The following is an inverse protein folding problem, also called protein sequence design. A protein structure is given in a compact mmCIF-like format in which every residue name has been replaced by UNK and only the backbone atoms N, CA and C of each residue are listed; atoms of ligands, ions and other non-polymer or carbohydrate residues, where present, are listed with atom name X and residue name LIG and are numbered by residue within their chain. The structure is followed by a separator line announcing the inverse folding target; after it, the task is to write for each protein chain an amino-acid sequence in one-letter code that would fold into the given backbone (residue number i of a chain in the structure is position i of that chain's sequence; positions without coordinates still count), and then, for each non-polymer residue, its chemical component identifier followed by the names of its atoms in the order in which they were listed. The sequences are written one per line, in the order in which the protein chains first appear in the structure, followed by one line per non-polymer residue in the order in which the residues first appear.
data_IF_431824485767
#
_entry.id   IF_431824485767
#
_cell.length_a   1.000
_cell.length_b   1.000
_cell.length_c   1.000
_cell.angle_alpha   90.00
_cell.angle_beta   90.00
_cell.angle_gamma   90.00
#
_symmetry.space_group_name_H-M   'P 1'
#
loop_
_entity.id
_entity.type
_entity.pdbx_description
1 polymer ?
#
# COMPACT_ATOMS: atom_id res chain seq x y z
N UNK A 1 18.75 2.18 0.43
CA UNK A 1 17.97 1.91 -0.10
C UNK A 1 16.93 3.45 0.26
N UNK A 2 16.31 3.92 -0.90
CA UNK A 2 15.42 5.60 -0.40
C UNK A 2 14.17 4.93 0.39
N UNK A 3 14.02 5.53 1.17
CA UNK A 3 13.33 5.43 1.91
C UNK A 3 11.71 6.54 1.40
N UNK A 4 11.26 5.84 0.59
CA UNK A 4 10.13 6.68 -0.04
C UNK A 4 9.01 7.10 1.32
N UNK A 5 8.65 8.09 1.97
CA UNK A 5 7.83 8.60 2.74
C UNK A 5 6.94 9.47 2.00
N UNK A 6 5.53 9.75 2.68
CA UNK A 6 4.40 10.41 1.94
C UNK A 6 4.97 12.12 1.60
N UNK A 7 6.25 12.50 2.85
CA UNK A 7 6.71 14.23 2.80
C UNK A 7 7.39 14.10 1.33
N UNK A 8 8.53 12.76 0.85
CA UNK A 8 9.06 12.56 -0.33
C UNK A 8 8.60 12.73 -1.72
N UNK A 9 7.32 12.25 -1.60
CA UNK A 9 6.10 11.97 -2.90
C UNK A 9 5.72 13.84 -2.67
N UNK A 10 5.51 14.20 -1.82
CA UNK A 10 4.80 15.69 -1.56
C UNK A 10 5.49 16.59 -1.95
N UNK A 11 7.45 16.74 -1.68
CA UNK A 11 8.13 17.68 -1.57
C UNK A 11 8.88 16.92 -3.06
N UNK A 12 8.34 16.64 -3.82
CA UNK A 12 9.29 15.85 -5.32
C UNK A 12 10.62 15.95 -5.17
N UNK A 13 11.29 15.22 -3.74
CA UNK A 13 12.64 14.81 -4.04
C UNK A 13 13.29 13.80 -4.70
N UNK A 14 13.65 14.21 -5.10
CA UNK A 14 14.18 13.35 -6.26
C UNK A 14 14.91 11.73 -5.38
N UNK A 15 14.52 10.29 -5.88
CA UNK A 15 14.99 8.89 -5.55
C UNK A 15 15.74 8.13 -6.41
N UNK A 16 16.59 7.55 -6.15
CA UNK A 16 17.72 6.93 -6.87
C UNK A 16 16.53 5.48 -7.26
N UNK A 17 16.39 5.26 -8.60
CA UNK A 17 15.97 3.99 -8.97
C UNK A 17 16.85 2.74 -9.14
N UNK A 18 17.36 2.23 -9.06
CA UNK A 18 18.13 0.66 -9.66
C UNK A 18 18.39 1.01 -11.11
N UNK A 19 17.54 1.18 -11.63
CA UNK A 19 17.16 1.51 -13.11
C UNK A 19 17.74 2.34 -14.14
N UNK A 20 17.14 3.61 -13.89
CA UNK A 20 16.84 4.90 -14.34
C UNK A 20 17.50 5.85 -13.59
N UNK A 21 18.66 5.85 -12.77
CA UNK A 21 19.30 6.71 -11.70
C UNK A 21 18.05 7.53 -11.20
N UNK A 22 18.53 8.70 -10.93
CA UNK A 22 17.23 10.34 -10.17
C UNK A 22 16.55 10.12 -10.67
N UNK A 23 14.99 10.05 -10.05
CA UNK A 23 13.85 10.70 -10.48
C UNK A 23 13.06 10.99 -9.54
N UNK A 24 12.68 11.92 -9.98
CA UNK A 24 11.30 12.59 -8.99
C UNK A 24 9.41 11.56 -9.36
N UNK A 25 9.08 10.37 -8.27
CA UNK A 25 8.22 9.66 -8.49
C UNK A 25 7.00 10.47 -9.07
N UNK A 26 6.93 11.46 -8.46
CA UNK A 26 5.70 12.41 -9.27
C UNK A 26 6.07 12.68 -10.73
N UNK A 27 7.00 12.94 -11.02
CA UNK A 27 7.14 12.86 -12.60
C UNK A 27 6.95 11.66 -13.45
N UNK A 28 7.50 10.92 -12.90
CA UNK A 28 7.43 9.46 -13.43
C UNK A 28 6.21 8.95 -13.49
N UNK A 29 5.07 8.93 -12.51
CA UNK A 29 4.10 8.83 -12.14
C UNK A 29 2.88 9.36 -13.37
N UNK A 30 3.39 10.94 -13.73
CA UNK A 30 2.59 11.96 -14.20
C UNK A 30 2.69 11.61 -15.56
N UNK A 31 4.17 11.16 -16.03
CA UNK A 31 4.35 10.41 -17.61
C UNK A 31 3.98 9.38 -18.08
N UNK A 32 3.79 8.06 -17.14
CA UNK A 32 3.01 7.32 -17.44
C UNK A 32 1.34 6.95 -17.32
N UNK A 33 0.90 7.61 -16.21
CA UNK A 33 -0.80 8.09 -16.32
C UNK A 33 -1.40 6.69 -15.86
N UNK A 34 -0.72 5.72 -14.91
CA UNK A 34 -1.16 4.16 -14.80
C UNK A 34 -2.83 4.14 -14.75
N UNK A 35 -3.36 3.14 -15.31
CA UNK A 35 -4.74 3.17 -15.10
C UNK A 35 -5.27 2.63 -13.25
N UNK A 36 -4.18 1.97 -12.76
CA UNK A 36 -3.74 1.25 -11.12
C UNK A 36 -2.75 1.89 -10.54
N UNK A 37 -3.16 2.61 -9.38
CA UNK A 37 -1.87 2.34 -8.52
C UNK A 37 -1.93 1.99 -7.16
N UNK A 38 -0.99 1.10 -6.49
CA UNK A 38 -0.87 0.44 -5.51
C UNK A 38 0.03 1.37 -4.66
N UNK A 39 -0.35 1.49 -3.55
CA UNK A 39 0.42 2.75 -2.43
C UNK A 39 1.00 1.60 -1.38
N UNK A 40 2.02 1.49 -1.09
CA UNK A 40 2.49 0.96 0.33
C UNK A 40 3.73 1.81 0.81
N UNK A 41 3.29 2.55 1.67
CA UNK A 41 3.85 3.66 2.19
C UNK A 41 3.92 3.68 3.98
N UNK A 42 4.85 4.18 4.57
CA UNK A 42 4.79 4.33 5.81
C UNK A 42 5.44 4.07 6.87
N UNK A 43 6.15 2.32 6.90
CA UNK A 43 7.22 1.69 7.73
C UNK A 43 8.33 2.72 8.16
N UNK A 44 9.15 3.13 7.48
CA UNK A 44 10.16 4.24 7.54
C UNK A 44 9.87 5.68 8.28
N UNK A 45 8.51 5.82 8.22
CA UNK A 45 7.97 7.30 8.53
C UNK A 45 7.75 7.12 9.89
N UNK A 46 7.32 5.42 10.17
CA UNK A 46 6.63 5.44 11.53
C UNK A 46 7.77 4.60 12.44
N UNK A 47 8.99 3.82 12.18
CA UNK A 47 9.73 3.94 13.06
C UNK A 47 9.73 4.12 14.71
N UNK A 48 9.95 5.51 14.42
CA UNK A 48 9.80 6.21 16.19
C UNK A 48 8.35 6.74 16.59
N UNK A 49 8.16 6.80 17.48
CA UNK A 49 6.82 7.59 17.82
C UNK A 49 6.77 9.12 17.85
N UNK A 50 5.68 9.79 17.44
CA UNK A 50 5.59 11.50 17.71
C UNK A 50 5.25 11.73 16.58
N UNK A 51 5.52 11.33 15.38
CA UNK A 51 5.24 12.08 14.58
C UNK A 51 3.63 11.83 13.62
N UNK A 52 2.98 11.17 14.48
CA UNK A 52 1.79 10.69 13.80
C UNK A 52 0.94 11.97 13.06
N UNK A 53 0.91 12.97 13.29
CA UNK A 53 -0.16 13.82 13.14
C UNK A 53 0.30 14.35 12.24
N UNK A 54 1.93 14.84 11.79
CA UNK A 54 2.54 15.14 10.79
C UNK A 54 2.68 14.26 9.71
N UNK A 55 2.73 12.99 9.95
CA UNK A 55 2.53 12.22 8.80
C UNK A 55 1.03 11.64 8.23
N UNK A 56 0.47 11.71 9.14
CA UNK A 56 -1.04 11.92 8.12
C UNK A 56 -1.70 12.91 7.60
N UNK A 57 -1.02 13.97 7.87
CA UNK A 57 -1.08 15.63 6.99
C UNK A 57 -0.36 15.14 5.60
N UNK A 58 1.33 14.38 5.95
CA UNK A 58 1.49 14.41 4.28
C UNK A 58 1.34 13.09 4.03
N UNK A 59 0.24 12.54 4.06
CA UNK A 59 -0.21 11.06 3.67
C UNK A 59 -1.31 11.84 2.66
N UNK A 60 -2.47 12.90 3.70
CA UNK A 60 -3.57 13.38 2.80
C UNK A 60 -2.90 13.96 1.43
N UNK A 61 -2.13 14.81 2.03
CA UNK A 61 -1.59 15.89 0.89
C UNK A 61 -1.23 14.80 -0.35
N UNK A 62 -0.59 13.80 0.19
CA UNK A 62 0.24 12.94 -0.80
C UNK A 62 -0.82 12.39 -1.67
N UNK A 63 -2.16 11.75 -1.17
CA UNK A 63 -3.43 11.24 -1.74
C UNK A 63 -4.25 12.54 -2.70
N UNK A 64 -4.39 13.66 -2.01
CA UNK A 64 -4.65 14.97 -3.00
C UNK A 64 -4.06 15.16 -4.17
N UNK A 65 -2.23 15.21 -4.06
CA UNK A 65 -1.73 15.56 -5.07
C UNK A 65 -1.43 14.76 -6.06
N UNK A 66 -1.55 13.47 -5.78
CA UNK A 66 -1.59 12.18 -6.60
C UNK A 66 -2.68 12.33 -7.71
N UNK A 67 -4.58 12.59 -6.89
CA UNK A 67 -5.42 12.83 -7.25
C UNK A 67 -5.33 13.87 -8.17
N UNK A 68 -4.85 15.05 -7.90
CA UNK A 68 -4.76 15.49 -9.25
C UNK A 68 -4.00 15.54 -10.22
N UNK A 69 -3.18 14.89 -10.04
CA UNK A 69 -1.99 14.22 -11.59
C UNK A 69 -2.27 12.96 -12.01
N UNK A 70 -3.07 11.97 -11.67
CA UNK A 70 -3.54 11.16 -12.09
C UNK A 70 -5.37 10.94 -11.62
N UNK A 71 -5.69 11.89 -12.65
CA UNK A 71 -7.23 12.11 -12.25
C UNK A 71 -8.23 10.79 -12.67
N UNK A 72 -7.85 9.64 -14.43
CA UNK A 72 -8.18 8.55 -13.98
C UNK A 72 -7.82 7.30 -13.68
N UNK A 73 -6.70 7.33 -12.22
CA UNK A 73 -6.26 6.31 -11.90
C UNK A 73 -6.98 5.59 -10.65
N UNK A 74 -6.87 5.05 -10.70
CA UNK A 74 -7.70 3.53 -9.60
C UNK A 74 -6.79 4.00 -8.40
N UNK A 75 -7.09 4.29 -7.15
CA UNK A 75 -5.72 3.97 -5.96
C UNK A 75 -6.31 3.05 -5.06
N UNK A 76 -4.94 1.81 -4.79
CA UNK A 76 -5.00 0.91 -3.73
C UNK A 76 -3.70 0.98 -3.02
N UNK A 77 -4.58 1.59 -1.83
CA UNK A 77 -3.89 2.33 -0.76
C UNK A 77 -3.75 1.44 0.44
N UNK A 78 -2.86 0.08 0.65
CA UNK A 78 -2.24 -0.70 1.42
C UNK A 78 -2.31 0.01 2.78
N UNK A 79 -2.64 -0.71 4.05
CA UNK A 79 -2.16 -0.46 5.40
C UNK A 79 -0.85 -0.68 5.48
N UNK A 80 -0.45 0.03 6.50
CA UNK A 80 1.24 -0.29 6.76
C UNK A 80 1.28 -1.33 7.60
N UNK A 81 2.25 -2.09 6.74
CA UNK A 81 2.97 -3.29 7.71
C UNK A 81 3.53 -3.52 9.16
N UNK A 82 3.49 -4.84 9.79
CA UNK A 82 3.62 -4.70 11.33
C UNK A 82 4.86 -5.20 10.94
N UNK A 83 5.83 -5.10 12.01
CA UNK A 83 7.22 -5.24 12.19
C UNK A 83 6.97 -7.03 13.08
N UNK A 84 8.24 -7.28 13.04
CA UNK A 84 7.92 -8.64 14.53
C UNK A 84 8.25 -8.45 16.38
N UNK A 85 7.52 -8.69 17.01
CA UNK A 85 7.89 -8.34 18.31
C UNK A 85 9.62 -7.68 18.64
N UNK A 86 9.73 -8.74 17.90
CA UNK A 86 11.50 -8.49 18.91
C UNK A 86 11.86 -7.31 18.06
N UNK A 87 11.18 -6.85 17.14
CA UNK A 87 12.42 -6.07 16.42
C UNK A 87 11.88 -4.54 16.78
N UNK A 88 10.65 -4.59 17.17
CA UNK A 88 9.41 -3.44 17.82
C UNK A 88 10.20 -3.12 19.36
N UNK A 89 10.58 -4.46 20.25
CA UNK A 89 10.94 -3.86 21.31
C UNK A 89 12.63 -3.35 21.17
N UNK A 90 13.21 -3.87 19.54
CA UNK A 90 14.73 -3.88 19.91
C UNK A 90 15.03 -2.38 19.75
N UNK A 91 14.74 -1.94 18.01
CA UNK A 91 14.52 -0.64 17.37
C UNK A 91 13.56 0.06 16.86
N UNK A 92 12.07 -0.45 16.34
CA UNK A 92 11.12 0.05 16.18
C UNK A 92 10.14 0.49 16.93
N UNK A 93 9.84 1.29 17.89
CA UNK A 93 9.09 1.24 18.94
C UNK A 93 7.87 1.88 18.67
N UNK A 94 7.75 2.70 17.39
CA UNK A 94 6.96 3.36 16.48
C UNK A 94 5.55 2.59 15.70
N UNK A 95 5.97 1.19 15.60
CA UNK A 95 5.49 0.27 14.96
C UNK A 95 4.93 -0.21 15.97
N UNK A 96 4.70 -0.42 17.39
CA UNK A 96 3.84 -0.78 18.46
C UNK A 96 2.66 -1.48 17.52
N UNK A 97 1.68 -2.63 17.39
CA UNK A 97 0.44 -3.02 17.48
C UNK A 97 -0.72 -1.64 17.53
N UNK A 98 -0.73 -1.21 18.89
CA UNK A 98 -1.81 -0.26 18.76
C UNK A 98 -2.06 0.96 18.69
N UNK A 99 -0.76 1.25 18.23
CA UNK A 99 -0.37 2.83 17.48
C UNK A 99 -0.25 2.95 16.21
N UNK A 100 -0.09 1.80 15.45
CA UNK A 100 -0.03 0.80 13.91
C UNK A 100 -1.52 0.83 13.56
N UNK A 101 -2.71 0.29 14.34
CA UNK A 101 -3.80 0.20 14.41
C UNK A 101 -4.55 1.69 14.34
N UNK A 102 -4.11 2.83 15.15
CA UNK A 102 -4.75 4.12 14.91
C UNK A 102 -4.04 5.10 14.15
N UNK A 103 -2.89 4.43 13.27
CA UNK A 103 -2.66 4.92 11.97
C UNK A 103 -3.52 4.49 11.21
N UNK A 104 -3.22 3.08 10.65
CA UNK A 104 -4.09 2.22 9.96
C UNK A 104 -5.70 2.57 9.39
N UNK A 105 -6.24 2.99 10.63
CA UNK A 105 -7.34 3.05 10.87
C UNK A 105 -7.51 4.62 10.54
N UNK A 106 -6.78 6.17 10.54
CA UNK A 106 -6.54 7.14 9.77
C UNK A 106 -6.39 6.86 8.70
N UNK A 107 -5.72 6.24 8.37
CA UNK A 107 -5.19 5.74 6.32
C UNK A 107 -6.88 5.40 5.98
N UNK A 108 -7.36 4.48 5.99
CA UNK A 108 -8.29 3.50 6.19
C UNK A 108 -9.48 5.13 5.90
N UNK A 109 -9.63 6.01 6.96
CA UNK A 109 -10.74 7.19 6.54
C UNK A 109 -9.90 8.00 5.31
N UNK A 110 -9.24 8.06 5.67
CA UNK A 110 -8.23 9.47 4.38
C UNK A 110 -8.90 8.61 3.24
N UNK A 111 -9.06 7.71 2.88
CA UNK A 111 -9.13 6.64 1.80
C UNK A 111 -10.50 7.03 1.19
N UNK A 112 -11.00 6.71 2.74
CA UNK A 112 -12.97 6.71 2.07
C UNK A 112 -13.17 8.20 1.81
N UNK A 113 -12.59 8.96 2.83
CA UNK A 113 -12.98 10.83 1.78
C UNK A 113 -12.55 10.94 0.13
N UNK A 114 -11.63 10.38 0.18
CA UNK A 114 -10.64 10.42 -1.33
C UNK A 114 -11.17 9.49 -2.27
N UNK A 115 -12.01 8.70 -1.78
CA UNK A 115 -12.71 7.58 -2.97
C UNK A 115 -11.27 6.60 -3.09
N UNK A 116 -10.32 6.20 -2.89
CA UNK A 116 -9.53 5.52 -2.78
C UNK A 116 -10.22 4.04 -2.07
N UNK A 117 -9.63 3.01 -2.86
CA UNK A 117 -9.46 1.48 -2.21
C UNK A 117 -8.41 1.13 -0.88
N UNK A 118 -8.93 0.80 0.05
CA UNK A 118 -8.56 0.73 1.35
C UNK A 118 -7.92 -0.97 1.10
N UNK A 119 -6.81 -1.35 1.00
CA UNK A 119 -6.43 -2.74 1.43
C UNK A 119 -5.79 -3.05 2.69
N UNK A 120 -6.33 -4.30 3.74
CA UNK A 120 -6.06 -3.93 5.57
C UNK A 120 -4.84 -5.26 4.90
N UNK A 121 -3.93 -5.09 3.98
CA UNK A 121 -2.70 -5.86 3.77
C UNK A 121 -2.38 -6.36 5.74
N UNK A 122 -2.43 -5.53 6.77
CA UNK A 122 -1.50 -5.47 7.78
C UNK A 122 -2.01 -7.01 8.60
N UNK A 123 -3.72 -6.87 8.41
CA UNK A 123 -4.74 -8.15 8.85
C UNK A 123 -3.95 -9.00 8.87
N UNK A 124 -3.71 -9.34 7.35
CA UNK A 124 -3.00 -10.59 6.87
C UNK A 124 -2.00 -10.77 7.17
N UNK A 125 -1.17 -10.13 7.94
CA UNK A 125 0.15 -10.66 8.15
C UNK A 125 0.38 -10.43 9.75
N UNK A 126 -0.57 -10.08 10.39
CA UNK A 126 -0.46 -10.19 12.10
C UNK A 126 -0.50 -11.17 12.61
N UNK A 127 -0.43 -11.36 13.61
CA UNK A 127 -0.53 -12.40 14.57
C UNK A 127 -1.33 -12.21 15.54
N UNK A 128 -1.55 -13.08 16.72
CA UNK A 128 -2.72 -12.59 17.84
C UNK A 128 -2.35 -11.27 18.25
N UNK A 129 -0.88 -11.03 18.54
CA UNK A 129 -0.22 -9.82 19.17
C UNK A 129 -0.63 -8.68 18.36
N UNK A 130 -0.94 -8.68 17.05
CA UNK A 130 -1.07 -7.45 16.28
C UNK A 130 0.82 -7.76 15.13
N UNK A 131 1.72 -8.27 15.75
CA UNK A 131 2.73 -8.19 15.40
C UNK A 131 3.14 -8.90 13.87
N UNK A 132 3.83 -8.83 12.76
CA UNK A 132 4.04 -9.08 12.09
C UNK A 132 4.88 -11.18 12.49
N UNK A 133 3.91 -11.70 11.75
CA UNK A 133 4.46 -13.13 11.50
C UNK A 133 5.83 -13.79 11.70
N UNK A 134 6.81 -14.34 11.90
CA UNK A 134 7.70 -15.02 11.99
C UNK A 134 8.28 -16.00 11.08
N UNK A 135 7.06 -16.29 10.62
CA UNK A 135 7.34 -17.59 9.08
C UNK A 135 7.38 -16.09 7.77
N UNK A 136 7.01 -15.16 7.56
CA UNK A 136 6.88 -14.17 6.74
C UNK A 136 7.61 -13.25 7.36
N UNK A 137 8.30 -13.08 8.05
CA UNK A 137 10.07 -11.94 8.46
C UNK A 137 11.07 -12.65 8.02
N UNK A 138 11.97 -11.76 7.18
CA UNK A 138 13.51 -11.70 7.49
C UNK A 138 13.47 -11.79 8.42
N UNK A 139 15.20 -11.80 8.70
CA UNK A 139 15.98 -11.74 9.88
C UNK A 139 16.15 -10.32 10.49
N UNK A 140 15.31 -9.26 9.92
CA UNK A 140 15.44 -7.54 10.34
C UNK A 140 13.83 -7.72 10.91
N UNK A 141 13.40 -8.62 11.08
CA UNK A 141 12.37 -8.38 11.49
C UNK A 141 10.93 -7.41 10.96
N UNK A 142 11.44 -6.66 9.51
CA UNK A 142 10.68 -5.70 8.91
C UNK A 142 10.16 -6.60 7.40
N UNK A 143 11.18 -6.63 6.91
CA UNK A 143 11.13 -7.37 4.79
C UNK A 143 10.50 -8.67 5.14
N UNK A 144 9.63 -8.92 4.09
CA UNK A 144 8.92 -10.36 3.76
C UNK A 144 9.95 -11.26 3.37
N UNK A 145 9.56 -12.33 3.76
CA UNK A 145 10.29 -13.70 3.02
C UNK A 145 9.75 -14.14 1.43
N UNK A 146 10.26 -14.81 0.82
CA UNK A 146 9.35 -15.24 -0.63
C UNK A 146 8.34 -15.41 -0.09
N UNK A 147 8.03 -16.19 0.71
CA UNK A 147 6.62 -16.87 1.07
C UNK A 147 5.77 -15.34 1.80
N UNK A 148 5.84 -14.61 2.35
CA UNK A 148 5.72 -13.22 2.58
C UNK A 148 5.37 -12.50 1.08
N UNK A 149 6.18 -12.43 0.72
CA UNK A 149 5.60 -12.08 -0.67
C UNK A 149 4.44 -12.73 -1.55
N UNK A 150 4.43 -14.25 -1.47
CA UNK A 150 3.66 -14.86 -2.51
C UNK A 150 2.64 -14.79 -1.86
N UNK A 151 2.44 -14.82 -0.37
CA UNK A 151 0.96 -14.37 0.31
C UNK A 151 0.84 -12.97 -0.01
N UNK A 152 1.50 -12.17 -0.27
CA UNK A 152 1.11 -10.26 -0.64
C UNK A 152 0.20 -10.42 -2.06
N UNK A 153 1.04 -11.34 -2.89
CA UNK A 153 0.58 -11.14 -4.13
C UNK A 153 -0.82 -11.50 -4.41
N UNK A 154 -1.11 -13.25 -3.52
CA UNK A 154 -2.07 -13.72 -3.75
C UNK A 154 -3.26 -12.78 -2.72
N UNK A 155 -3.44 -11.76 -2.00
CA UNK A 155 -4.21 -11.22 -1.29
C UNK A 155 -4.51 -9.81 -2.55
N UNK A 156 -3.81 -9.47 -2.96
CA UNK A 156 -3.67 -8.31 -3.86
C UNK A 156 -4.47 -8.95 -4.87
N UNK A 157 -4.44 -9.86 -5.72
CA UNK A 157 -5.63 -10.99 -6.53
C UNK A 157 -6.43 -11.09 -6.25
N UNK A 158 -6.81 -10.99 -5.03
CA UNK A 158 -8.45 -11.33 -4.70
C UNK A 158 -9.26 -10.48 -4.03
N UNK A 159 -8.22 -9.39 -3.52
CA UNK A 159 -8.99 -8.20 -2.71
C UNK A 159 -8.82 -6.76 -3.70
N UNK A 160 -9.65 -7.17 -5.39
CA UNK A 160 -9.72 -5.83 -5.83
C UNK A 160 -11.19 -5.71 -5.77
N UNK A 161 -11.33 -4.45 -5.73
CA UNK A 161 -12.71 -4.42 -5.82
C UNK A 161 -13.31 -4.22 -7.06
N UNK A 162 -14.48 -5.43 -7.33
CA UNK A 162 -15.40 -5.29 -8.25
C UNK A 162 -16.61 -4.56 -8.32
N UNK A 163 -16.13 -3.58 -9.51
CA UNK A 163 -16.95 -2.51 -10.32
C UNK A 163 -18.33 -3.41 -11.57
N UNK A 164 -18.74 -3.35 -10.87
CA UNK A 164 -19.70 -4.08 -11.81
C UNK A 164 -20.32 -3.08 -13.25
N UNK A 165 -20.03 -1.79 -13.22
CA UNK A 165 -20.27 -1.11 -14.39
C UNK A 165 -18.83 -0.93 -15.44
N UNK A 166 -17.80 -1.36 -14.47
CA UNK A 166 -16.55 -1.34 -15.27
C UNK A 166 -15.77 -2.42 -14.63
N UNK A 167 -16.29 -3.48 -14.63
CA UNK A 167 -15.52 -4.80 -14.29
C UNK A 167 -14.08 -4.86 -14.63
N UNK A 168 -13.75 -4.78 -15.45
CA UNK A 168 -12.08 -4.63 -16.59
C UNK A 168 -11.84 -3.75 -17.77
N UNK A 169 -11.20 -3.01 -17.38
CA UNK A 169 -10.59 -2.22 -18.98
C UNK A 169 -9.94 -3.59 -20.07
N UNK A 170 -10.46 -3.20 -20.95
CA UNK A 170 -10.05 -4.49 -22.40
C UNK A 170 -8.83 -4.46 -22.18
N UNK A 171 -7.75 -5.21 -22.36
CA UNK A 171 -6.52 -5.45 -22.62
C UNK A 171 -5.40 -5.06 -20.88
N UNK A 172 -6.48 -5.60 -19.97
CA UNK A 172 -5.93 -5.45 -18.19
C UNK A 172 -5.69 -7.10 -18.42
N UNK A 173 -4.91 -7.85 -17.75
CA UNK A 173 -4.11 -8.91 -17.15
C UNK A 173 -5.21 -9.81 -16.43
N UNK A 174 -6.62 -8.90 -16.04
CA UNK A 174 -7.62 -10.02 -15.79
C UNK A 174 -9.27 -9.48 -16.22
N UNK A 175 -8.53 -9.02 -17.98
CA UNK A 175 -9.87 -9.14 -18.76
C UNK A 175 -10.53 -10.80 -18.68
N UNK A 176 -11.88 -11.18 -18.55
CA UNK A 176 -11.97 -12.29 -18.77
C UNK A 176 -12.41 -11.87 -20.09
N UNK A 177 -12.78 -12.81 -20.74
CA UNK A 177 -13.63 -13.02 -22.36
C UNK A 177 -14.93 -13.02 -21.86
N UNK A 178 -15.96 -12.25 -22.74
CA UNK A 178 -17.10 -12.60 -22.48
C UNK A 178 -17.70 -14.16 -22.56
N UNK A 179 -16.93 -14.89 -22.92
CA UNK A 179 -17.12 -16.63 -22.51
C UNK A 179 -16.72 -16.99 -21.38
N UNK A 180 -15.61 -16.75 -20.42
CA UNK A 180 -15.77 -17.08 -19.31
C UNK A 180 -16.63 -15.99 -18.22
N UNK A 181 -17.23 -14.44 -19.01
CA UNK A 181 -18.32 -14.14 -17.85
C UNK A 181 -19.37 -15.01 -17.65
N UNK A 182 -19.76 -15.40 -18.95
CA UNK A 182 -20.95 -16.39 -19.30
C UNK A 182 -20.73 -17.74 -18.50
N UNK A 183 -19.71 -18.29 -18.47
CA UNK A 183 -19.23 -19.44 -17.23
C UNK A 183 -19.68 -19.28 -15.86
N UNK A 184 -19.23 -17.94 -15.60
CA UNK A 184 -18.90 -17.88 -14.21
C UNK A 184 -20.16 -17.35 -13.77
N UNK A 185 -21.08 -16.78 -14.94
CA UNK A 185 -22.90 -16.48 -13.96
C UNK A 185 -23.57 -17.66 -13.88
N UNK A 186 -23.19 -18.80 -14.26
CA UNK A 186 -23.91 -20.20 -14.39
C UNK A 186 -23.71 -20.53 -13.18
N UNK A 187 -22.76 -19.99 -12.31
CA UNK A 187 -22.28 -21.01 -11.08
C UNK A 187 -23.40 -20.68 -9.91
N UNK A 188 -23.97 -21.38 -9.29
CA UNK A 188 -25.29 -20.69 -8.25
C UNK A 188 -24.94 -20.27 -6.86
#
# INVERSE_FOLDING_TARGET
MSSDLPNTIVNRTTVTSPDRGEEIPMDVLAAAQPAKLYILIGTNALVQPGNDDSFLAYYAKMLDDLRMTLPNTVFYVQSVLPATQAEIADSLPGLAPDRLAVINAAIQQLCTERGCCYLDLNAEFADDAGCLQSEFAQPDGVHLTVSGYSKWVSYLCTHVPYDKDNPYQAGSTYYLSDDMKNLLSDIP
#
